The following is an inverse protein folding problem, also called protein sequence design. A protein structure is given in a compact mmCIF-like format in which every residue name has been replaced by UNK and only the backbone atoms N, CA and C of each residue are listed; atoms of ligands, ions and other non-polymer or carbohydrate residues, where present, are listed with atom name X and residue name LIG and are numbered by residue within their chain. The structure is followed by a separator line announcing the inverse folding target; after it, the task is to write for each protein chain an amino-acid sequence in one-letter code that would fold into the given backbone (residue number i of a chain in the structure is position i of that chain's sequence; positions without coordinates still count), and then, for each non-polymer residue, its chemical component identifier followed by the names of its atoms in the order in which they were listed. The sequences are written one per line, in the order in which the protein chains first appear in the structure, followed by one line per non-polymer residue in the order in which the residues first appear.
data_IF_521154323392
#
_entry.id   IF_521154323392
#
_cell.length_a   1.000
_cell.length_b   1.000
_cell.length_c   1.000
_cell.angle_alpha   90.00
_cell.angle_beta   90.00
_cell.angle_gamma   90.00
#
_symmetry.space_group_name_H-M   'P 1'
#
loop_
_entity.id
_entity.type
_entity.pdbx_description
1 polymer ?
#
# COMPACT_ATOMS: atom_id res chain seq x y z
N UNK A 1 -4.61 15.91 -4.17
CA UNK A 1 -4.43 15.15 -4.08
C UNK A 1 -4.89 14.73 -1.74
N UNK A 2 -5.95 13.66 -1.80
CA UNK A 2 -6.38 13.89 -0.41
C UNK A 2 -5.16 13.41 0.53
N UNK A 3 -5.32 14.12 1.64
CA UNK A 3 -3.93 14.37 2.64
C UNK A 3 -4.48 13.03 3.59
N UNK A 4 -3.21 12.73 4.44
CA UNK A 4 -3.69 11.70 5.56
C UNK A 4 -5.25 12.14 6.89
N UNK A 5 -5.39 13.42 6.70
CA UNK A 5 -6.40 13.64 7.70
C UNK A 5 -8.10 13.54 6.76
N UNK A 6 -8.04 13.27 5.36
CA UNK A 6 -9.17 13.02 4.53
C UNK A 6 -9.07 11.69 5.01
N UNK A 7 -8.36 10.79 4.75
CA UNK A 7 -8.16 9.44 4.78
C UNK A 7 -8.81 8.97 6.60
N UNK A 8 -8.20 9.37 7.20
CA UNK A 8 -8.16 8.90 8.66
C UNK A 8 -9.89 9.55 8.60
N UNK A 9 -10.36 10.42 8.78
CA UNK A 9 -11.67 10.67 8.46
C UNK A 9 -13.02 9.82 7.42
N UNK A 10 -12.56 9.73 6.54
CA UNK A 10 -13.11 8.60 5.54
C UNK A 10 -13.02 6.79 5.98
N UNK A 11 -12.39 6.79 6.64
CA UNK A 11 -11.73 5.40 7.50
C UNK A 11 -12.66 5.26 8.68
N UNK A 12 -12.87 6.40 9.18
CA UNK A 12 -13.95 6.05 10.53
C UNK A 12 -15.31 6.20 10.23
N UNK A 13 -15.50 6.99 9.06
CA UNK A 13 -16.58 6.80 8.43
C UNK A 13 -17.16 5.85 8.02
N UNK A 14 -16.64 5.16 6.58
CA UNK A 14 -17.06 3.57 6.36
C UNK A 14 -16.84 3.02 7.64
N UNK A 15 -16.55 2.90 8.40
CA UNK A 15 -16.43 1.72 9.81
C UNK A 15 -18.16 2.06 10.43
N UNK A 16 -17.76 3.14 10.94
CA UNK A 16 -19.21 4.03 11.18
C UNK A 16 -20.47 3.10 10.42
N UNK A 17 -20.21 3.24 9.20
CA UNK A 17 -21.18 2.93 8.16
C UNK A 17 -21.62 1.27 8.18
N UNK A 18 -20.49 0.91 8.02
CA UNK A 18 -20.19 -0.84 8.65
C UNK A 18 -21.17 -1.40 9.65
N UNK A 19 -20.13 -0.12 10.61
CA UNK A 19 -20.81 -1.12 12.12
C UNK A 19 -22.64 -1.12 12.24
N UNK A 20 -23.12 0.22 11.51
CA UNK A 20 -24.76 0.41 11.38
C UNK A 20 -25.35 -0.80 10.30
N UNK A 21 -24.88 -1.11 9.48
CA UNK A 21 -25.47 -2.01 8.26
C UNK A 21 -25.09 -3.16 8.83
N UNK A 22 -24.55 -3.53 9.62
CA UNK A 22 -24.19 -5.23 9.78
C UNK A 22 -24.05 -5.60 11.13
N UNK A 23 -25.05 -4.68 11.95
CA UNK A 23 -24.95 -4.61 13.68
C UNK A 23 -23.55 -5.36 14.16
N UNK A 24 -22.81 -4.60 14.12
CA UNK A 24 -20.98 -4.80 14.59
C UNK A 24 -21.06 -4.18 15.94
N UNK A 25 -20.59 -5.13 16.47
CA UNK A 25 -20.16 -4.42 18.03
C UNK A 25 -18.56 -4.51 17.27
N UNK A 26 -18.15 -3.46 17.30
CA UNK A 26 -16.25 -2.97 17.17
C UNK A 26 -16.54 -1.77 17.96
N UNK A 27 -14.59 -1.52 18.96
CA UNK A 27 -14.62 -0.52 19.27
C UNK A 27 -13.56 0.21 18.67
N UNK A 28 -14.35 1.11 17.73
CA UNK A 28 -14.36 1.91 17.05
C UNK A 28 -13.02 2.99 17.67
N UNK A 29 -12.82 3.49 18.39
CA UNK A 29 -11.88 4.28 19.35
C UNK A 29 -10.52 3.61 19.70
N UNK A 30 -10.63 2.24 19.17
CA UNK A 30 -9.49 1.26 19.56
C UNK A 30 -8.50 1.56 18.49
N UNK A 31 -9.41 1.92 17.00
CA UNK A 31 -8.21 1.70 16.04
C UNK A 31 -7.43 2.65 15.63
N UNK A 32 -6.11 2.36 15.75
CA UNK A 32 -5.27 3.38 14.87
C UNK A 32 -4.84 3.60 13.47
N UNK A 33 -5.19 4.72 12.66
CA UNK A 33 -5.16 4.72 11.86
C UNK A 33 -3.71 5.31 11.17
N UNK A 34 -2.71 4.92 10.65
CA UNK A 34 -2.08 5.82 10.01
C UNK A 34 -1.67 6.02 8.83
N UNK A 35 -1.75 7.10 7.59
CA UNK A 35 -1.00 6.75 6.41
C UNK A 35 0.26 7.43 6.25
N UNK A 36 1.22 6.38 5.67
CA UNK A 36 2.38 6.27 5.00
C UNK A 36 2.76 6.97 4.33
N UNK A 37 3.14 7.94 4.00
CA UNK A 37 3.39 9.47 3.14
C UNK A 37 5.44 9.30 2.35
N UNK A 38 5.06 9.53 1.45
CA UNK A 38 6.28 9.88 0.73
C UNK A 38 6.37 8.73 0.03
N UNK A 39 5.93 8.20 -0.72
CA UNK A 39 5.59 6.77 -1.58
C UNK A 39 4.66 7.25 -2.79
N UNK A 40 3.97 8.31 -2.98
CA UNK A 40 3.04 8.32 -3.97
C UNK A 40 3.71 8.79 -5.39
N UNK A 41 5.47 9.04 -5.30
CA UNK A 41 6.56 9.39 -6.68
C UNK A 41 6.16 10.39 -7.28
N UNK A 42 6.12 10.36 -8.59
CA UNK A 42 6.06 11.54 -9.40
C UNK A 42 4.63 12.03 -9.81
N UNK A 43 3.42 10.99 -9.53
CA UNK A 43 2.37 11.08 -9.89
C UNK A 43 1.64 10.17 -10.05
N UNK A 44 0.14 10.06 -10.10
CA UNK A 44 -0.49 9.02 -10.38
C UNK A 44 -0.26 8.35 -11.66
N UNK A 45 -0.33 7.08 -11.52
CA UNK A 45 0.46 6.46 -12.71
C UNK A 45 1.49 6.59 -13.00
N UNK A 46 2.50 6.94 -12.62
CA UNK A 46 4.42 7.09 -12.84
C UNK A 46 4.74 6.65 -12.14
N UNK A 47 5.38 5.61 -11.92
CA UNK A 47 6.58 4.85 -11.02
C UNK A 47 7.57 4.60 -11.64
N UNK A 48 8.72 4.88 -10.70
CA UNK A 48 10.34 4.85 -10.82
C UNK A 48 10.62 3.43 -10.89
N UNK A 49 11.96 2.99 -11.63
CA UNK A 49 12.59 2.28 -11.53
C UNK A 49 12.07 0.97 -10.75
N UNK A 50 12.76 1.50 -9.59
CA UNK A 50 12.30 1.07 -7.91
C UNK A 50 11.00 0.01 -8.11
N UNK A 51 9.86 0.93 -8.27
CA UNK A 51 8.65 0.20 -8.34
C UNK A 51 8.32 -1.53 -9.02
N UNK A 52 9.39 -1.05 -10.44
CA UNK A 52 8.89 -2.40 -11.61
C UNK A 52 10.14 -3.30 -11.11
N UNK A 53 11.03 -3.23 -10.30
CA UNK A 53 11.97 -3.71 -9.80
C UNK A 53 11.55 -4.45 -8.94
N UNK A 54 10.85 -4.23 -7.84
CA UNK A 54 10.48 -4.79 -7.00
C UNK A 54 9.06 -5.70 -7.24
N UNK A 55 8.39 -5.37 -8.64
CA UNK A 55 7.64 -5.89 -8.86
C UNK A 55 8.27 -7.26 -9.31
N UNK A 56 9.05 -7.08 -10.00
CA UNK A 56 9.54 -8.47 -10.90
C UNK A 56 10.44 -9.32 -10.03
N UNK A 57 10.72 -8.88 -8.93
CA UNK A 57 11.29 -9.93 -8.25
C UNK A 57 10.27 -10.66 -7.37
N UNK A 58 9.46 -9.70 -6.92
CA UNK A 58 8.31 -10.56 -6.25
C UNK A 58 7.58 -11.57 -7.24
N UNK A 59 7.27 -11.52 -7.80
CA UNK A 59 6.60 -12.29 -9.19
C UNK A 59 7.73 -13.09 -9.77
N UNK A 60 9.04 -13.23 -9.55
CA UNK A 60 10.30 -14.52 -10.01
C UNK A 60 9.95 -15.07 -8.62
N UNK A 61 10.19 -14.52 -7.07
CA UNK A 61 10.48 -15.00 -6.05
C UNK A 61 9.59 -16.22 -5.14
N UNK A 62 8.66 -14.90 -5.31
CA UNK A 62 7.18 -15.30 -4.47
C UNK A 62 5.84 -15.73 -5.57
N UNK A 63 5.89 -15.59 -6.82
CA UNK A 63 5.11 -15.66 -7.48
C UNK A 63 3.70 -14.87 -7.16
N UNK A 64 4.02 -13.84 -6.79
CA UNK A 64 3.40 -12.48 -6.24
C UNK A 64 3.15 -11.15 -7.45
N UNK A 65 1.90 -10.68 -7.74
CA UNK A 65 1.85 -9.93 -9.14
C UNK A 65 1.45 -8.97 -8.73
N UNK A 66 2.00 -7.90 -8.37
CA UNK A 66 1.88 -6.24 -8.43
C UNK A 66 1.72 -5.35 -9.27
N UNK A 67 1.13 -4.41 -9.42
CA UNK A 67 0.98 -3.34 -9.92
C UNK A 67 2.03 -2.20 -9.73
N UNK A 68 2.18 -1.52 -11.30
CA UNK A 68 3.19 -0.06 -10.72
C UNK A 68 2.46 1.02 -10.28
N UNK A 69 0.89 1.25 -10.43
CA UNK A 69 -0.05 2.05 -10.22
C UNK A 69 -0.30 1.78 -8.78
N UNK A 70 -0.46 1.06 -7.90
CA UNK A 70 -0.95 1.19 -6.27
C UNK A 70 0.20 0.38 -5.55
N UNK A 71 -0.40 -0.81 -5.81
CA UNK A 71 0.03 -2.16 -4.96
C UNK A 71 1.62 -2.30 -4.88
N UNK A 72 2.29 -2.02 -5.98
CA UNK A 72 4.17 -1.98 -6.17
C UNK A 72 4.54 -0.20 -5.17
N UNK A 73 3.69 0.63 -4.90
CA UNK A 73 4.42 1.06 -4.48
C UNK A 73 3.86 1.26 -2.99
N UNK A 74 3.02 0.60 -2.75
CA UNK A 74 2.15 0.28 -1.55
C UNK A 74 3.47 -0.61 -0.57
N UNK A 75 3.53 -1.73 -1.35
CA UNK A 75 4.38 -2.40 -1.28
C UNK A 75 5.93 -2.17 -0.98
N UNK A 76 6.52 -1.54 -1.59
CA UNK A 76 7.79 -0.75 -1.97
C UNK A 76 7.73 0.14 -0.60
N UNK A 77 7.12 0.48 -0.35
CA UNK A 77 6.89 1.64 1.08
C UNK A 77 7.19 1.05 2.04
N UNK A 78 6.33 -0.32 2.74
CA UNK A 78 5.81 -1.16 3.21
C UNK A 78 7.31 -1.51 3.95
N UNK A 79 8.50 -1.88 2.46
CA UNK A 79 9.75 -2.83 3.15
C UNK A 79 10.87 -1.78 3.26
N UNK A 80 10.21 -0.45 2.39
CA UNK A 80 11.25 0.89 3.05
C UNK A 80 11.06 0.95 4.42
N UNK A 81 10.17 1.43 5.00
CA UNK A 81 9.86 1.96 6.20
C UNK A 81 10.30 0.40 7.11
N UNK A 82 9.83 -0.65 6.74
CA UNK A 82 10.67 -1.45 8.05
C UNK A 82 11.61 -1.69 8.08
N UNK A 83 12.53 -1.85 6.62
CA UNK A 83 13.95 -1.26 6.83
C UNK A 83 15.07 -0.67 7.69
N UNK A 84 13.92 0.70 7.42
CA UNK A 84 14.50 2.11 8.51
C UNK A 84 14.08 1.90 10.06
N UNK A 85 13.92 0.32 10.42
CA UNK A 85 13.44 0.28 12.06
C UNK A 85 13.23 1.51 13.09
N UNK A 86 13.63 1.84 13.66
CA UNK A 86 13.09 2.85 14.49
C UNK A 86 13.28 3.88 14.05
N UNK A 87 13.40 4.66 12.81
CA UNK A 87 13.19 5.44 11.92
C UNK A 87 12.28 5.51 11.43
N UNK A 88 11.47 4.29 11.13
CA UNK A 88 10.70 4.55 9.90
C UNK A 88 9.22 4.43 10.07
N UNK A 89 8.43 4.79 10.01
CA UNK A 89 6.96 5.03 10.35
C UNK A 89 6.06 3.95 10.44
N UNK A 90 6.67 2.63 10.01
CA UNK A 90 6.12 1.23 10.50
C UNK A 90 6.60 1.16 11.85
N UNK A 91 7.76 1.55 12.93
CA UNK A 91 8.44 1.23 13.32
C UNK A 91 7.61 0.40 14.34
N UNK A 92 8.06 -0.46 15.48
CA UNK A 92 7.21 -0.86 16.75
C UNK A 92 6.43 -2.26 15.76
N UNK A 93 6.40 -2.43 14.71
CA UNK A 93 5.07 -3.10 13.86
C UNK A 93 6.56 -4.77 14.11
N UNK A 94 4.92 -5.48 14.73
CA UNK A 94 5.90 -7.10 15.32
C UNK A 94 5.25 -8.02 14.09
N UNK A 95 4.23 -7.75 13.44
CA UNK A 95 3.30 -8.44 12.67
C UNK A 95 3.07 -7.66 11.70
N UNK A 96 3.40 -7.85 10.40
CA UNK A 96 2.97 -7.56 9.25
C UNK A 96 1.86 -7.92 8.83
N UNK A 97 0.97 -7.69 8.21
CA UNK A 97 -0.18 -8.30 7.08
C UNK A 97 -0.20 -7.31 5.98
N UNK A 98 -0.11 -7.71 4.38
CA UNK A 98 0.25 -6.69 3.16
C UNK A 98 -1.38 -7.20 2.68
N UNK A 99 -1.96 -6.76 1.96
CA UNK A 99 -3.60 -6.70 1.70
C UNK A 99 -3.48 -6.56 0.27
N UNK A 100 -3.35 -7.39 -0.48
CA UNK A 100 -3.12 -7.40 -1.97
C UNK A 100 -4.93 -6.79 -2.88
N UNK A 101 -4.53 -5.86 -3.07
CA UNK A 101 -5.89 -5.15 -3.84
C UNK A 101 -6.85 -5.09 -4.68
N UNK A 102 -5.40 -6.07 -5.42
CA UNK A 102 -5.68 -6.58 -7.27
C UNK A 102 -4.79 -5.26 -7.89
N UNK A 103 -5.42 -5.04 -9.19
CA UNK A 103 -4.58 -4.25 -10.26
C UNK A 103 -3.86 -4.82 -11.27
N UNK A 104 -3.60 -6.17 -11.47
CA UNK A 104 -2.90 -6.80 -12.30
C UNK A 104 -3.02 -6.44 -13.73
N UNK A 105 -3.95 -6.18 -14.46
CA UNK A 105 -4.08 -5.53 -15.84
C UNK A 105 -3.41 -4.15 -16.03
N UNK A 106 -2.50 -3.47 -14.67
CA UNK A 106 -1.97 -2.28 -14.64
C UNK A 106 -0.22 -2.48 -15.60
N UNK A 107 0.01 -3.56 -14.93
CA UNK A 107 1.20 -3.90 -15.32
C UNK A 107 1.29 -4.03 -17.30
N UNK A 108 0.30 -4.71 -18.21
CA UNK A 108 0.43 -4.34 -19.52
C UNK A 108 0.61 -3.24 -20.05
N UNK A 109 -0.06 -2.10 -19.81
CA UNK A 109 0.11 -0.84 -20.41
C UNK A 109 1.75 0.02 -20.48
N UNK A 110 2.35 -0.99 -19.07
CA UNK A 110 3.66 -0.49 -18.96
C UNK A 110 4.53 -1.35 -18.92
N UNK A 111 4.46 -2.47 -19.85
CA UNK A 111 5.50 -3.80 -19.47
C UNK A 111 7.01 -2.85 -20.58
N UNK A 112 6.79 -2.16 -21.46
CA UNK A 112 8.14 -1.35 -21.75
C UNK A 112 9.00 -1.28 -20.60
N UNK A 113 8.31 -0.88 -19.45
CA UNK A 113 9.46 -0.47 -18.11
C UNK A 113 10.23 -1.45 -17.80
N UNK A 114 9.44 -2.59 -17.20
CA UNK A 114 10.36 -4.05 -16.97
C UNK A 114 11.63 -3.73 -17.41
N UNK A 115 12.40 -4.49 -16.77
CA UNK A 115 13.69 -4.83 -17.48
C UNK A 115 14.23 -6.48 -16.80
N UNK A 116 13.73 -7.46 -17.65
CA UNK A 116 14.23 -8.92 -17.75
C UNK A 116 15.54 -9.23 -18.00
N UNK A 117 16.54 -9.02 -17.19
CA UNK A 117 17.47 -9.68 -17.03
C UNK A 117 17.90 -10.74 -16.88
#
# INVERSE_FOLDING_TARGET
SDDAAYFDRKIRDDVTLWKQRYNQQFDQDAMTIKTVEGYLGAGYGIAGPEIFDIISELGRTEGLFLDPVYTGKAFHGMVTELLKGESGQLSGAKNVVFIHTGGLFGVFPQQQNFRFE
#
